data_IF_548431807482
#
_entry.id   IF_548431807482
#
_cell.length_a   1.000
_cell.length_b   1.000
_cell.length_c   1.000
_cell.angle_alpha   90.00
_cell.angle_beta   90.00
_cell.angle_gamma   90.00
#
_symmetry.space_group_name_H-M   'P 1'
#
loop_
_entity.id
_entity.type
_entity.pdbx_description
1 polymer ?
#
# COMPACT_ATOMS: atom_id res chain seq x y z
N UNK A 1 19.87 13.52 46.52
CA UNK A 1 18.82 13.01 46.08
C UNK A 1 17.68 13.45 44.97
N UNK A 2 17.48 13.54 43.71
CA UNK A 2 17.17 14.24 42.81
C UNK A 2 15.83 13.33 42.42
N UNK A 3 14.92 13.69 42.13
CA UNK A 3 13.52 12.51 42.04
C UNK A 3 13.50 12.73 40.35
N UNK A 4 14.16 11.93 39.40
CA UNK A 4 14.22 11.81 37.64
C UNK A 4 13.01 11.31 37.81
N UNK A 5 11.69 12.71 37.06
CA UNK A 5 11.09 12.57 36.67
C UNK A 5 10.96 11.88 35.12
N UNK A 6 10.43 10.54 35.25
CA UNK A 6 10.15 9.44 33.96
C UNK A 6 9.22 9.60 33.05
N UNK A 7 9.08 10.69 32.38
CA UNK A 7 8.10 10.91 31.78
C UNK A 7 7.91 10.12 30.14
N UNK A 8 6.79 9.50 30.36
CA UNK A 8 6.40 7.71 29.56
C UNK A 8 6.36 8.76 28.03
N UNK A 9 6.81 8.14 26.67
CA UNK A 9 6.57 8.39 25.88
C UNK A 9 5.28 8.40 25.21
N UNK A 10 4.42 9.79 25.07
CA UNK A 10 3.05 9.58 24.55
C UNK A 10 3.36 8.69 23.04
N UNK A 11 2.58 7.48 23.14
CA UNK A 11 2.55 6.43 22.01
C UNK A 11 1.12 6.99 21.80
N UNK A 12 1.45 7.77 20.46
CA UNK A 12 0.39 8.36 19.34
C UNK A 12 0.03 7.32 18.38
N UNK A 13 -0.90 6.40 18.81
CA UNK A 13 -1.87 5.35 18.05
C UNK A 13 -1.92 6.58 16.98
N UNK A 14 -1.68 5.70 16.00
CA UNK A 14 -2.19 6.01 14.52
C UNK A 14 -3.80 5.75 14.41
N UNK A 15 -4.54 6.90 13.93
CA UNK A 15 -5.70 7.10 13.60
C UNK A 15 -6.15 6.02 12.87
N UNK A 16 -6.49 5.16 12.97
CA UNK A 16 -7.17 4.15 12.04
C UNK A 16 -8.21 4.61 11.07
N UNK A 17 -7.90 5.19 10.09
CA UNK A 17 -9.00 5.39 9.20
C UNK A 17 -10.41 4.47 9.23
N UNK A 18 -11.52 4.86 9.59
CA UNK A 18 -12.79 3.51 9.19
C UNK A 18 -12.47 2.70 8.14
N UNK A 19 -12.15 2.05 8.39
CA UNK A 19 -11.88 0.79 7.13
C UNK A 19 -13.30 0.73 6.94
N UNK A 20 -13.72 0.90 5.57
CA UNK A 20 -14.37 0.67 4.74
C UNK A 20 -14.74 -0.50 4.58
N UNK A 21 -15.99 -0.82 6.24
CA UNK A 21 -16.37 -2.56 6.63
C UNK A 21 -17.48 -2.79 5.46
N UNK A 22 -17.97 -1.80 5.33
CA UNK A 22 -19.74 -2.15 3.96
C UNK A 22 -19.04 -2.73 2.82
N UNK A 23 -18.15 -2.91 2.36
CA UNK A 23 -17.48 -3.71 0.95
C UNK A 23 -17.64 -5.57 1.74
N UNK A 24 -16.63 -5.52 2.69
CA UNK A 24 -16.84 -7.12 3.05
C UNK A 24 -18.24 -8.23 3.35
N UNK A 25 -19.12 -6.78 4.15
CA UNK A 25 -20.64 -7.45 4.83
C UNK A 25 -21.51 -7.51 3.38
N UNK A 26 -21.22 -6.48 2.56
CA UNK A 26 -22.23 -6.81 1.28
C UNK A 26 -21.71 -7.72 0.71
N UNK A 27 -20.64 -8.35 0.30
CA UNK A 27 -19.98 -9.91 -0.31
C UNK A 27 -20.33 -10.94 0.37
N UNK A 28 -20.54 -11.05 1.40
CA UNK A 28 -20.48 -11.80 2.57
C UNK A 28 -22.28 -12.02 2.71
N UNK A 29 -23.16 -10.97 2.23
CA UNK A 29 -24.58 -11.10 2.57
C UNK A 29 -25.23 -11.59 1.20
N UNK A 30 -24.24 -11.25 -0.14
CA UNK A 30 -24.72 -11.95 -1.58
C UNK A 30 -23.93 -13.13 -1.33
N UNK A 31 -23.18 -13.53 -1.11
CA UNK A 31 -22.90 -15.33 -0.68
C UNK A 31 -24.38 -15.91 0.04
N UNK A 32 -23.96 -15.53 0.89
CA UNK A 32 -25.42 -16.06 2.15
C UNK A 32 -26.42 -16.02 1.21
N UNK A 33 -26.90 -14.75 0.28
CA UNK A 33 -28.76 -15.51 -0.32
C UNK A 33 -28.18 -15.99 -1.30
N UNK A 34 -27.31 -16.05 -2.02
CA UNK A 34 -27.15 -17.22 -3.06
C UNK A 34 -26.75 -18.24 -2.52
N UNK A 35 -25.82 -18.59 -1.54
CA UNK A 35 -26.47 -19.69 -1.12
C UNK A 35 -26.99 -20.44 -0.48
N UNK A 36 -28.25 -19.54 -0.11
CA UNK A 36 -29.83 -20.01 0.31
C UNK A 36 -30.41 -19.97 -0.93
N UNK A 37 -30.33 -19.40 -1.83
CA UNK A 37 -31.15 -19.61 -3.42
C UNK A 37 -30.91 -21.05 -4.18
N UNK A 38 -29.46 -21.69 -4.26
CA UNK A 38 -28.99 -22.66 -4.51
C UNK A 38 -29.63 -23.60 -3.42
N UNK A 39 -29.38 -23.96 -2.01
CA UNK A 39 -30.41 -24.70 -1.16
C UNK A 39 -31.57 -24.87 -1.81
N UNK A 40 -32.57 -24.09 -1.92
CA UNK A 40 -33.71 -24.30 -2.03
C UNK A 40 -33.79 -24.78 -3.73
N UNK A 41 -33.06 -24.35 -4.60
CA UNK A 41 -33.46 -24.36 -6.00
C UNK A 41 -32.18 -26.29 -6.03
N UNK A 42 -31.21 -26.42 -5.05
CA UNK A 42 -31.88 -28.18 -5.15
C UNK A 42 -32.42 -28.83 -4.24
N UNK A 43 -33.73 -28.64 -3.74
CA UNK A 43 -34.43 -28.96 -2.61
C UNK A 43 -35.44 -29.31 -3.74
N UNK A 44 -36.25 -28.28 -4.53
CA UNK A 44 -36.65 -28.51 -5.62
C UNK A 44 -36.39 -29.40 -6.76
N UNK A 45 -34.77 -29.28 -7.42
CA UNK A 45 -34.65 -30.49 -8.38
C UNK A 45 -34.93 -31.95 -7.61
N UNK A 46 -34.28 -32.02 -6.87
CA UNK A 46 -34.35 -33.37 -5.92
C UNK A 46 -35.66 -33.67 -5.74
N UNK A 47 -36.67 -32.71 -5.09
CA UNK A 47 -38.34 -32.93 -5.71
C UNK A 47 -38.90 -33.51 -6.72
N UNK A 48 -38.21 -33.08 -8.25
CA UNK A 48 -39.10 -33.30 -9.03
C UNK A 48 -37.48 -34.60 -9.98
N UNK A 49 -37.24 -34.84 -9.49
CA UNK A 49 -36.33 -36.00 -9.90
C UNK A 49 -36.48 -37.50 -8.88
N UNK A 50 -36.74 -37.30 -7.56
CA UNK A 50 -37.94 -38.11 -6.77
C UNK A 50 -39.07 -38.80 -7.43
N UNK A 51 -39.83 -37.52 -7.85
CA UNK A 51 -41.08 -37.84 -8.70
C UNK A 51 -41.20 -38.14 -10.48
N UNK A 52 -39.94 -38.30 -10.67
CA UNK A 52 -39.56 -38.33 -12.14
C UNK A 52 -39.23 -40.04 -12.48
N UNK A 53 -38.21 -40.17 -11.23
CA UNK A 53 -37.80 -41.54 -11.05
C UNK A 53 -38.15 -42.84 -10.72
N UNK A 54 -39.79 -42.42 -10.06
CA UNK A 54 -40.93 -43.30 -9.08
C UNK A 54 -39.86 -44.02 -8.04
N UNK A 55 -38.98 -43.32 -7.36
CA UNK A 55 -38.05 -43.52 -5.95
C UNK A 55 -39.02 -43.78 -4.96
N UNK A 56 -39.66 -44.54 -4.84
CA UNK A 56 -40.60 -44.55 -3.30
C UNK A 56 -39.32 -44.48 -2.22
N UNK A 57 -39.36 -43.80 -1.31
CA UNK A 57 -38.11 -44.00 -0.23
C UNK A 57 -38.90 -44.63 0.65
N UNK A 58 -38.51 -45.81 0.87
CA UNK A 58 -39.57 -46.79 2.04
C UNK A 58 -39.50 -46.24 3.31
N UNK A 59 -38.37 -45.38 3.58
CA UNK A 59 -38.30 -44.66 4.68
C UNK A 59 -37.69 -43.54 4.82
N UNK A 60 -38.23 -42.69 5.92
CA UNK A 60 -38.01 -41.22 5.95
C UNK A 60 -36.49 -41.27 6.32
N UNK A 61 -35.92 -41.78 6.71
CA UNK A 61 -34.05 -42.07 6.87
C UNK A 61 -33.83 -41.55 5.35
N UNK A 62 -34.14 -42.54 4.46
CA UNK A 62 -33.74 -42.46 3.26
C UNK A 62 -33.86 -41.25 2.50
N UNK A 63 -34.53 -40.62 2.56
CA UNK A 63 -35.10 -39.16 2.26
C UNK A 63 -33.72 -37.55 2.92
N UNK A 64 -33.58 -38.50 4.11
CA UNK A 64 -33.17 -37.31 5.21
C UNK A 64 -31.83 -37.60 4.25
N UNK A 65 -31.09 -39.15 3.94
CA UNK A 65 -30.06 -38.86 3.92
C UNK A 65 -29.14 -38.33 2.01
N UNK A 66 -30.59 -38.46 1.33
CA UNK A 66 -30.63 -38.13 0.33
C UNK A 66 -30.48 -35.96 0.46
N UNK A 67 -31.46 -35.43 1.03
CA UNK A 67 -31.39 -33.83 1.23
C UNK A 67 -29.85 -33.41 1.68
N UNK A 68 -29.01 -34.34 2.57
CA UNK A 68 -28.19 -34.25 3.31
C UNK A 68 -27.21 -34.33 2.63
N UNK A 69 -27.25 -35.09 1.68
CA UNK A 69 -26.04 -35.21 0.18
C UNK A 69 -25.81 -34.05 -0.57
N UNK A 70 -27.21 -33.73 -1.27
CA UNK A 70 -27.73 -32.75 -1.61
C UNK A 70 -27.05 -31.25 -1.11
N UNK A 71 -27.35 -31.11 0.06
CA UNK A 71 -27.28 -30.18 0.93
C UNK A 71 -25.65 -29.83 0.97
N UNK A 72 -24.69 -31.31 1.09
CA UNK A 72 -23.07 -30.93 1.11
C UNK A 72 -22.48 -30.62 0.07
N UNK A 73 -23.09 -31.39 -1.36
CA UNK A 73 -23.10 -30.97 -2.78
C UNK A 73 -22.71 -29.19 -2.57
N UNK A 74 -23.88 -29.00 -2.24
CA UNK A 74 -23.80 -27.32 -2.53
C UNK A 74 -23.21 -26.45 -1.84
N UNK A 75 -22.94 -27.02 -0.17
CA UNK A 75 -22.21 -26.28 0.57
C UNK A 75 -20.70 -26.64 -0.46
N UNK A 76 -20.01 -27.49 -0.77
CA UNK A 76 -18.49 -27.62 -1.17
C UNK A 76 -18.66 -26.78 -2.53
N UNK A 77 -19.72 -26.69 -3.46
CA UNK A 77 -19.46 -25.80 -4.67
C UNK A 77 -19.27 -24.48 -4.18
N UNK A 78 -20.33 -24.00 -2.80
CA UNK A 78 -20.37 -22.36 -2.92
C UNK A 78 -18.65 -22.31 -1.92
N UNK A 79 -18.68 -22.79 -0.83
CA UNK A 79 -16.83 -22.65 -0.61
C UNK A 79 -16.04 -22.70 -1.80
N UNK A 80 -16.06 -23.74 -2.63
CA UNK A 80 -14.98 -23.30 -3.94
C UNK A 80 -15.28 -22.38 -4.62
N UNK A 81 -16.21 -21.56 -4.89
CA UNK A 81 -16.72 -20.50 -5.85
C UNK A 81 -16.08 -19.36 -4.68
N UNK A 82 -16.11 -19.13 -3.50
CA UNK A 82 -15.86 -17.94 -2.64
C UNK A 82 -14.36 -18.21 -2.35
N UNK A 83 -13.83 -19.45 -2.33
CA UNK A 83 -12.43 -19.34 -2.55
C UNK A 83 -11.29 -19.14 -3.10
N UNK A 84 -12.37 -19.41 -4.71
CA UNK A 84 -11.05 -18.94 -6.06
C UNK A 84 -11.61 -17.24 -6.37
N UNK A 85 -12.86 -16.87 -5.31
CA UNK A 85 -12.90 -15.16 -5.80
C UNK A 85 -12.22 -14.54 -4.94
N UNK A 86 -12.07 -14.93 -3.66
CA UNK A 86 -10.56 -14.44 -2.82
C UNK A 86 -9.15 -14.80 -2.87
N UNK A 87 -9.36 -15.96 -3.74
CA UNK A 87 -7.98 -15.83 -4.48
C UNK A 87 -7.36 -15.29 -5.74
N UNK A 88 -8.44 -15.18 -6.29
CA UNK A 88 -8.40 -13.85 -7.62
C UNK A 88 -7.97 -12.55 -6.93
N UNK A 89 -8.93 -12.34 -5.86
CA UNK A 89 -9.13 -10.68 -4.97
C UNK A 89 -7.59 -10.38 -4.77
N UNK A 90 -6.66 -11.18 -3.50
CA UNK A 90 -5.59 -11.56 -3.32
C UNK A 90 -4.34 -11.83 -3.74
N UNK A 91 -4.83 -12.07 -5.60
CA UNK A 91 -3.48 -12.66 -6.38
C UNK A 91 -3.29 -11.41 -6.84
N UNK A 92 -4.74 -10.41 -6.81
CA UNK A 92 -4.30 -9.25 -7.63
C UNK A 92 -3.38 -8.05 -6.71
N UNK A 93 -4.54 -8.23 -5.18
CA UNK A 93 -3.43 -7.36 -4.23
C UNK A 93 -2.06 -7.31 -3.93
N UNK A 94 -1.54 -8.69 -4.07
CA UNK A 94 -0.16 -8.68 -3.99
C UNK A 94 0.76 -8.70 -5.15
N UNK A 95 -0.30 -8.49 -6.45
CA UNK A 95 0.80 -7.86 -7.20
C UNK A 95 0.97 -6.17 -7.27
N UNK A 96 -0.22 -5.45 -6.92
CA UNK A 96 -0.41 -4.10 -6.57
C UNK A 96 0.04 -3.27 -5.86
N UNK A 97 0.01 -4.51 -4.47
CA UNK A 97 0.53 -4.06 -2.97
C UNK A 97 2.23 -3.21 -2.80
N UNK A 98 2.86 -4.17 -3.11
CA UNK A 98 3.95 -3.47 -3.55
C UNK A 98 4.34 -1.91 -4.47
N UNK A 99 4.12 -2.74 -5.34
CA UNK A 99 3.79 -1.25 -6.15
C UNK A 99 3.09 -0.06 -5.66
N UNK A 100 2.09 -0.05 -4.94
CA UNK A 100 1.59 1.10 -4.36
C UNK A 100 2.03 1.96 -3.19
N UNK A 101 2.83 0.35 -2.14
CA UNK A 101 3.89 1.21 -1.28
C UNK A 101 4.93 1.93 -2.14
N UNK A 102 5.69 1.45 -2.84
CA UNK A 102 6.88 2.16 -3.87
C UNK A 102 6.44 3.42 -4.20
N UNK A 103 5.28 3.55 -4.59
CA UNK A 103 4.23 4.83 -4.92
C UNK A 103 4.43 5.69 -3.60
N UNK A 104 3.33 5.49 -2.44
CA UNK A 104 3.38 5.85 -1.37
C UNK A 104 5.06 6.64 -0.97
N UNK A 105 5.77 5.92 -0.58
CA UNK A 105 7.28 6.14 -1.02
C UNK A 105 7.65 7.06 -1.38
N UNK A 106 7.59 7.17 -2.65
CA UNK A 106 8.27 8.19 -3.80
C UNK A 106 7.50 9.34 -3.83
N UNK A 107 6.12 9.52 -3.32
CA UNK A 107 5.59 10.51 -2.71
C UNK A 107 5.97 11.04 -1.74
N UNK A 108 6.41 10.86 -0.78
CA UNK A 108 6.82 11.28 1.06
C UNK A 108 8.15 11.71 0.13
N UNK A 109 9.07 10.94 -0.09
CA UNK A 109 10.02 11.30 -0.59
C UNK A 109 9.94 12.87 -1.54
N UNK A 110 8.98 13.21 -2.34
CA UNK A 110 9.01 13.96 -3.32
C UNK A 110 8.47 15.58 -2.48
N UNK A 111 7.76 15.04 -1.54
CA UNK A 111 6.78 16.20 -0.35
C UNK A 111 8.10 16.54 0.56
N UNK A 112 8.91 15.86 0.78
CA UNK A 112 10.05 16.18 1.55
C UNK A 112 10.95 17.12 0.92
N UNK A 113 11.40 16.74 -0.19
CA UNK A 113 12.02 17.56 -1.18
C UNK A 113 11.55 18.98 -1.42
N UNK A 114 10.64 18.66 -1.62
CA UNK A 114 9.71 20.36 -1.75
C UNK A 114 9.77 21.05 -0.96
N UNK A 115 9.36 20.62 0.09
CA UNK A 115 9.68 20.91 1.78
C UNK A 115 11.05 21.36 2.06
N UNK A 116 11.99 20.69 2.14
CA UNK A 116 13.05 21.19 2.16
C UNK A 116 13.70 22.45 1.15
N UNK A 117 13.67 22.50 -0.04
CA UNK A 117 13.26 23.58 -1.42
C UNK A 117 12.72 24.57 -0.95
N UNK A 118 11.50 24.40 -0.31
CA UNK A 118 10.81 25.63 0.20
C UNK A 118 11.52 26.42 1.44
N UNK A 119 11.93 25.30 2.72
CA UNK A 119 12.75 26.19 3.69
C UNK A 119 14.14 26.47 3.00
N UNK A 120 14.18 25.87 2.34
CA UNK A 120 16.24 26.24 1.78
C UNK A 120 15.80 27.07 0.54
N UNK A 121 14.94 28.46 0.76
CA UNK A 121 14.82 29.05 -0.84
C UNK A 121 15.87 30.55 -0.70
N UNK A 122 16.87 30.92 -0.10
CA UNK A 122 17.74 31.72 0.51
C UNK A 122 18.70 31.18 1.17
N UNK A 123 20.25 31.94 1.18
CA UNK A 123 20.93 31.20 1.60
C UNK A 123 20.77 31.79 3.01
N UNK A 124 20.88 32.57 3.41
CA UNK A 124 20.26 32.68 4.79
C UNK A 124 19.50 31.99 5.63
N UNK A 125 18.13 31.39 4.84
CA UNK A 125 17.37 30.35 5.15
C UNK A 125 18.40 28.90 5.34
N UNK A 126 18.70 28.64 4.44
CA UNK A 126 19.67 27.37 4.74
C UNK A 126 20.39 27.66 5.43
N UNK A 127 21.19 28.74 6.22
CA UNK A 127 21.85 28.94 6.86
C UNK A 127 21.40 29.02 8.39
N UNK A 128 19.68 29.48 8.66
CA UNK A 128 19.11 29.22 9.58
C UNK A 128 18.61 27.57 9.93
N UNK A 129 18.57 27.38 9.21
CA UNK A 129 17.96 25.72 8.80
C UNK A 129 19.49 24.67 9.84
N UNK A 130 20.45 25.10 8.85
CA UNK A 130 21.62 24.32 9.42
C UNK A 130 22.18 25.05 10.60
N UNK A 131 22.04 25.74 11.55
CA UNK A 131 22.60 26.32 13.10
C UNK A 131 21.03 25.57 13.57
N UNK A 132 20.22 25.70 13.23
CA UNK A 132 18.86 24.75 13.73
C UNK A 132 18.29 25.62 14.46
N UNK A 133 17.98 27.18 13.71
CA UNK A 133 17.82 28.33 14.43
C UNK A 133 16.54 28.20 14.12
N UNK A 134 15.93 27.56 12.71
CA UNK A 134 14.46 27.06 12.49
C UNK A 134 14.29 25.34 12.48
N UNK A 135 13.69 25.10 12.67
CA UNK A 135 13.32 23.49 12.69
C UNK A 135 13.01 23.41 11.57
N UNK A 136 13.86 22.13 10.80
CA UNK A 136 13.36 21.52 9.73
C UNK A 136 14.10 19.67 10.08
N UNK A 137 13.26 18.60 9.69
CA UNK A 137 13.94 17.48 9.76
C UNK A 137 14.46 17.12 9.26
N UNK A 138 15.86 17.26 9.54
CA UNK A 138 17.20 16.86 8.22
C UNK A 138 17.20 15.52 8.24
N UNK A 139 17.13 15.01 9.33
CA UNK A 139 17.35 13.47 9.59
C UNK A 139 16.06 12.90 8.69
N UNK A 140 14.60 13.14 8.55
CA UNK A 140 13.67 12.66 7.94
C UNK A 140 14.20 12.24 6.05
N UNK A 141 15.11 13.81 5.81
CA UNK A 141 15.99 13.68 4.78
C UNK A 141 16.99 12.38 4.39
N UNK A 142 17.60 12.49 5.58
CA UNK A 142 18.33 11.47 5.56
C UNK A 142 18.63 9.86 5.78
N UNK A 143 16.65 9.80 6.15
CA UNK A 143 16.68 8.35 6.27
C UNK A 143 15.85 8.04 4.75
N UNK A 144 15.36 8.61 3.83
CA UNK A 144 14.86 8.50 2.54
C UNK A 144 15.51 7.46 1.85
N UNK A 145 16.97 7.40 1.88
CA UNK A 145 17.54 6.82 0.99
C UNK A 145 17.69 4.84 1.52
N UNK A 146 17.51 4.96 2.80
CA UNK A 146 17.32 3.91 3.70
C UNK A 146 15.91 3.02 3.70
N UNK A 147 14.60 4.25 3.81
CA UNK A 147 13.06 4.06 3.75
C UNK A 147 13.04 3.16 1.82
N UNK A 148 13.76 3.73 1.22
CA UNK A 148 13.76 3.12 -0.89
C UNK A 148 14.51 2.11 -0.57
N UNK A 149 15.72 2.06 -0.37
CA UNK A 149 16.05 1.06 -0.19
C UNK A 149 15.77 -0.65 0.44
N UNK A 150 14.63 -0.24 1.75
CA UNK A 150 14.12 -1.15 2.23
C UNK A 150 13.15 -2.23 1.50
N UNK A 151 12.51 -1.07 0.23
CA UNK A 151 11.69 -2.00 -0.89
C UNK A 151 12.10 -2.87 -1.57
N UNK A 152 11.05 -4.43 -1.19
CA UNK A 152 11.28 -5.21 -1.75
C UNK A 152 11.07 -5.33 -3.48
N UNK A 153 12.42 -5.13 -3.72
CA UNK A 153 12.41 -4.98 -5.76
C UNK A 153 11.63 -6.18 -6.34
N UNK A 154 12.05 -7.15 -5.65
CA UNK A 154 11.79 -8.38 -6.57
C UNK A 154 10.28 -8.72 -6.18
N UNK A 155 9.30 -8.25 -5.37
CA UNK A 155 8.13 -8.41 -5.26
C UNK A 155 7.44 -7.34 -6.09
N UNK A 156 7.57 -6.20 -6.71
CA UNK A 156 7.12 -5.38 -7.51
C UNK A 156 6.63 -6.02 -9.34
N UNK A 157 7.36 -7.12 -9.96
CA UNK A 157 6.43 -8.13 -10.40
C UNK A 157 6.21 -7.45 -12.23
N UNK A 158 7.11 -5.97 -11.79
CA UNK A 158 6.95 -5.24 -13.15
C UNK A 158 8.23 -4.40 -13.13
N UNK A 159 8.88 -4.53 -14.51
CA UNK A 159 10.08 -4.05 -14.72
C UNK A 159 9.92 -2.77 -14.74
N UNK A 160 8.54 -2.05 -15.31
CA UNK A 160 8.86 -0.72 -15.42
C UNK A 160 8.95 0.25 -14.04
N UNK A 161 8.02 -0.56 -12.89
CA UNK A 161 8.28 -0.66 -11.46
C UNK A 161 9.45 -0.25 -11.01
N UNK A 162 10.17 -1.45 -10.96
CA UNK A 162 11.63 -2.10 -10.42
C UNK A 162 12.55 -0.73 -11.53
N UNK A 163 12.08 -0.18 -12.22
CA UNK A 163 12.92 1.08 -13.07
C UNK A 163 13.01 2.18 -12.35
N UNK A 164 11.89 2.47 -12.00
CA UNK A 164 11.23 3.78 -11.37
C UNK A 164 11.68 3.76 -9.87
N UNK A 165 11.71 2.63 -9.18
CA UNK A 165 12.42 2.99 -7.73
C UNK A 165 13.72 2.55 -7.65
N UNK A 166 14.81 1.84 -8.75
CA UNK A 166 16.13 2.12 -8.83
C UNK A 166 16.65 3.42 -9.02
N UNK A 167 15.38 4.00 -10.14
CA UNK A 167 16.28 5.40 -10.27
C UNK A 167 15.68 6.35 -8.86
N UNK A 168 14.96 6.24 -8.64
CA UNK A 168 14.48 7.04 -7.07
C UNK A 168 15.45 6.90 -6.12
N UNK A 169 16.20 5.74 -6.12
CA UNK A 169 17.00 5.07 -5.05
C UNK A 169 17.90 6.08 -5.10
N UNK A 170 18.77 6.09 -6.93
CA UNK A 170 19.92 6.80 -7.04
C UNK A 170 19.80 8.77 -6.48
N UNK A 171 18.54 8.71 -7.00
CA UNK A 171 18.07 10.39 -6.91
C UNK A 171 18.39 10.61 -5.29
N UNK A 172 17.53 9.61 -4.36
CA UNK A 172 17.28 9.97 -2.74
C UNK A 172 18.96 10.14 -2.34
N UNK A 173 19.69 8.94 -2.59
CA UNK A 173 20.89 9.40 -2.64
C UNK A 173 21.89 10.43 -2.41
N UNK A 174 21.85 10.66 -3.72
CA UNK A 174 22.36 12.33 -4.36
C UNK A 174 21.71 13.24 -3.43
N UNK A 175 20.55 13.70 -3.34
CA UNK A 175 19.82 14.89 -2.79
C UNK A 175 20.42 14.41 -1.34
N UNK A 176 20.53 13.69 -0.25
CA UNK A 176 21.47 13.57 0.99
C UNK A 176 22.90 13.67 1.14
N UNK A 177 23.52 13.40 -0.20
CA UNK A 177 25.30 13.69 -0.18
C UNK A 177 25.14 15.27 -0.68
N UNK A 178 23.82 16.00 -1.32
CA UNK A 178 24.12 17.33 -1.62
C UNK A 178 23.54 18.12 -0.17
N UNK A 179 22.51 17.79 0.12
CA UNK A 179 21.68 18.49 1.29
C UNK A 179 23.32 17.86 2.48
N UNK A 180 24.08 17.25 2.89
CA UNK A 180 25.22 17.01 3.48
C UNK A 180 25.91 18.14 3.48
N UNK A 181 26.76 18.26 2.04
CA UNK A 181 27.69 18.41 1.62
C UNK A 181 27.43 20.45 1.98
N UNK A 182 26.01 21.03 1.49
CA UNK A 182 25.52 22.05 1.63
C UNK A 182 25.29 22.45 3.39
N UNK A 183 25.31 21.47 4.25
CA UNK A 183 25.23 22.11 5.30
C UNK A 183 26.70 22.06 5.99
N UNK A 184 27.50 21.35 5.40
CA UNK A 184 29.17 21.37 5.47
C UNK A 184 29.51 22.51 5.71
N UNK A 185 29.54 22.95 4.42
CA UNK A 185 30.22 24.35 3.89
C UNK A 185 29.13 25.70 3.80
N UNK A 186 28.08 25.92 4.10
CA UNK A 186 27.48 26.61 3.87
C UNK A 186 27.54 28.37 4.10
N UNK A 187 28.47 28.53 5.13
CA UNK A 187 28.82 29.58 5.97
C UNK A 187 30.01 30.16 4.72
N UNK A 188 30.77 29.89 3.66
CA UNK A 188 31.54 30.44 2.94
C UNK A 188 30.82 30.17 1.41
N UNK A 189 29.90 30.03 0.96
CA UNK A 189 29.41 29.74 -0.07
C UNK A 189 29.22 30.90 -1.17
N UNK A 190 29.89 30.99 -2.18
CA UNK A 190 29.34 32.40 -3.20
C UNK A 190 27.86 31.84 -3.83
N UNK A 191 27.60 33.45 -4.04
CA UNK A 191 26.10 33.07 -4.04
C UNK A 191 25.82 32.72 -5.50
N UNK A 192 26.88 32.23 -6.50
CA UNK A 192 26.65 31.36 -7.76
C UNK A 192 26.49 30.36 -7.06
N UNK A 193 27.41 29.36 -5.87
CA UNK A 193 27.50 28.05 -5.53
C UNK A 193 26.20 28.18 -4.98
N UNK A 194 24.90 28.27 -4.10
CA UNK A 194 23.93 28.63 -3.73
C UNK A 194 22.61 28.34 -4.84
N UNK A 195 23.16 29.49 -6.08
CA UNK A 195 22.56 28.86 -7.09
C UNK A 195 22.18 27.64 -7.96
N UNK A 196 23.57 27.44 -8.09
CA UNK A 196 23.78 26.50 -8.82
C UNK A 196 23.27 24.89 -7.65
N UNK A 197 23.23 25.00 -6.22
CA UNK A 197 22.45 23.99 -4.99
C UNK A 197 21.21 24.09 -5.80
N UNK A 198 20.55 24.64 -5.55
CA UNK A 198 19.12 25.14 -5.07
C UNK A 198 18.23 24.68 -6.89
N UNK A 199 19.53 24.99 -8.64
CA UNK A 199 19.20 24.33 -9.31
C UNK A 199 19.26 22.53 -9.58
N UNK A 200 20.66 22.43 -8.57
CA UNK A 200 20.25 20.72 -8.47
C UNK A 200 19.10 20.56 -7.43
N UNK A 201 18.95 21.00 -6.52
CA UNK A 201 17.55 20.61 -5.79
C UNK A 201 16.38 20.40 -6.68
N UNK A 202 16.21 21.58 -7.42
CA UNK A 202 14.82 21.48 -8.34
C UNK A 202 15.25 20.47 -9.37
N UNK A 203 15.83 19.89 -9.85
CA UNK A 203 16.11 18.97 -10.77
C UNK A 203 15.98 17.66 -10.43
N UNK A 204 16.29 17.42 -9.09
CA UNK A 204 16.42 16.42 -7.87
C UNK A 204 14.50 16.15 -7.59
N UNK A 205 14.03 17.54 -7.59
CA UNK A 205 12.57 17.54 -7.39
C UNK A 205 11.66 16.71 -9.01
N UNK A 206 12.36 17.76 -9.56
CA UNK A 206 11.75 16.81 -10.89
C UNK A 206 11.66 15.46 -11.31
N UNK A 207 13.24 14.94 -11.17
CA UNK A 207 13.70 13.68 -11.22
C UNK A 207 12.63 12.90 -10.48
N UNK A 208 12.50 12.90 -9.09
CA UNK A 208 11.70 12.70 -8.27
C UNK A 208 9.95 12.53 -8.84
N UNK A 209 9.30 13.72 -9.26
CA UNK A 209 8.17 13.77 -9.60
C UNK A 209 7.92 12.84 -10.99
N UNK A 210 8.81 13.12 -11.93
CA UNK A 210 8.74 11.82 -12.83
C UNK A 210 8.81 10.58 -12.85
N UNK A 211 9.56 9.99 -11.43
CA UNK A 211 9.43 8.57 -10.48
C UNK A 211 7.99 8.13 -10.09
N UNK A 212 7.74 9.17 -9.50
CA UNK A 212 5.88 9.19 -9.09
C UNK A 212 4.99 8.83 -10.03
N UNK A 213 5.20 9.75 -11.46
CA UNK A 213 4.23 9.48 -12.29
C UNK A 213 4.77 8.33 -13.40
N UNK A 214 5.94 7.49 -13.36
CA UNK A 214 6.29 6.39 -13.86
C UNK A 214 5.57 5.41 -12.88
N UNK A 215 5.59 5.28 -11.47
CA UNK A 215 4.89 4.46 -10.69
C UNK A 215 3.53 4.20 -10.85
N UNK A 216 2.62 5.24 -10.84
CA UNK A 216 1.19 5.93 -11.37
C UNK A 216 0.96 5.11 -12.56
N UNK A 217 1.89 5.33 -13.69
CA UNK A 217 1.58 4.25 -15.00
C UNK A 217 1.58 3.02 -14.82
N UNK A 218 2.81 2.56 -14.32
CA UNK A 218 3.04 1.28 -13.63
C UNK A 218 2.09 0.28 -13.18
N UNK A 219 1.32 1.42 -11.94
CA UNK A 219 0.10 0.92 -11.46
C UNK A 219 -1.18 0.60 -12.35
N UNK A 220 -1.63 1.66 -13.02
CA UNK A 220 -2.28 1.87 -14.33
C UNK A 220 -2.71 0.45 -14.51
N UNK A 221 -1.24 -0.03 -15.13
CA UNK A 221 -1.06 -0.81 -16.26
C UNK A 221 -1.85 -2.93 -15.61
N UNK A 222 -1.35 -2.57 -14.50
CA UNK A 222 -1.72 -4.25 -14.09
C UNK A 222 -3.11 -4.00 -13.22
#
# INVERSE_FOLDING_TARGET
>A
MELREKTSPHHIQPTREPRNIIAPTMTLLGVLVASVVCTFAAIGLVAIAIRQTAFVPSTSADVASWIQAGAAFVAILSAAGVALVIQRRDHLNQRRGPTESALSIARYSLERIEQFRSACNSKKALGDVADQTVYFDIDGIHELPRIVNSLPLHELRNGEATTQVLALNAIVRQLSRNVRIAFEDNNGWPESSFDNFTDVLRRISEATAACVNGLESALKKM
#
